data_IF_673901264713
#
_entry.id   IF_673901264713
#
_cell.length_a   1.000
_cell.length_b   1.000
_cell.length_c   1.000
_cell.angle_alpha   90.00
_cell.angle_beta   90.00
_cell.angle_gamma   90.00
#
_symmetry.space_group_name_H-M   'P 1'
#
loop_
_entity.id
_entity.type
_entity.pdbx_description
1 polymer ?
#
# COMPACT_ATOMS: atom_id res chain seq x y z
N UNK A 1 -35.78 3.44 34.09
CA UNK A 1 -36.23 3.65 32.94
C UNK A 1 -35.26 5.20 32.34
N UNK A 2 -34.71 5.62 33.59
CA UNK A 2 -34.32 6.93 33.45
C UNK A 2 -32.85 7.12 32.78
N UNK A 3 -32.10 6.09 33.29
CA UNK A 3 -30.78 5.36 32.77
C UNK A 3 -30.77 5.28 30.98
N UNK A 4 -31.66 5.07 30.66
CA UNK A 4 -31.93 4.70 29.05
C UNK A 4 -31.85 5.78 28.20
N UNK A 5 -32.87 6.92 28.86
CA UNK A 5 -33.06 8.17 28.59
C UNK A 5 -31.92 9.27 28.89
N UNK A 6 -31.29 8.82 29.96
CA UNK A 6 -29.96 9.65 29.97
C UNK A 6 -28.70 9.39 28.68
N UNK A 7 -28.50 8.09 28.57
CA UNK A 7 -27.51 7.51 27.53
C UNK A 7 -27.74 8.02 25.67
N UNK A 8 -29.19 8.18 25.45
CA UNK A 8 -29.85 8.32 23.97
C UNK A 8 -29.67 9.68 24.29
N UNK A 9 -29.84 11.13 25.15
CA UNK A 9 -29.94 11.97 25.39
C UNK A 9 -28.05 12.41 24.89
N UNK A 10 -26.97 11.81 25.70
CA UNK A 10 -25.75 11.85 26.01
C UNK A 10 -25.59 11.36 24.41
N UNK A 11 -25.78 10.20 23.53
CA UNK A 11 -25.42 10.00 22.23
C UNK A 11 -26.18 11.54 21.27
N UNK A 12 -27.15 11.66 21.24
CA UNK A 12 -27.58 12.84 20.46
C UNK A 12 -27.10 13.78 20.69
N UNK A 13 -26.91 14.45 22.21
CA UNK A 13 -25.84 15.32 21.98
C UNK A 13 -24.59 15.39 21.54
N UNK A 14 -23.61 14.50 21.60
CA UNK A 14 -22.21 13.98 20.90
C UNK A 14 -22.23 14.45 19.27
N UNK A 15 -23.62 13.32 18.89
CA UNK A 15 -23.92 13.44 17.44
C UNK A 15 -24.21 15.29 16.93
N UNK A 16 -24.77 15.65 18.04
CA UNK A 16 -25.25 16.91 16.98
C UNK A 16 -24.01 18.16 17.72
N UNK A 17 -22.61 18.08 18.20
CA UNK A 17 -21.55 18.15 18.33
C UNK A 17 -20.39 17.82 16.91
N UNK A 18 -20.87 16.48 16.28
CA UNK A 18 -20.50 16.64 15.50
C UNK A 18 -20.59 16.94 14.10
N UNK A 19 -22.13 16.75 13.56
CA UNK A 19 -22.79 16.97 13.17
C UNK A 19 -23.57 18.42 12.51
N UNK A 20 -23.28 19.19 13.70
CA UNK A 20 -23.72 20.71 13.80
C UNK A 20 -25.12 20.91 13.27
N UNK A 21 -26.08 19.66 13.63
CA UNK A 21 -27.43 19.70 13.44
C UNK A 21 -28.11 19.27 11.93
N UNK A 22 -27.30 19.49 10.73
CA UNK A 22 -27.68 19.08 9.42
C UNK A 22 -28.16 17.54 9.48
N UNK A 23 -29.01 17.47 8.84
CA UNK A 23 -29.95 16.16 8.65
C UNK A 23 -29.37 14.85 7.28
N UNK A 24 -28.87 15.78 6.38
CA UNK A 24 -28.67 15.54 4.70
C UNK A 24 -27.28 15.95 4.69
N UNK A 25 -26.46 15.08 4.12
CA UNK A 25 -24.75 15.52 3.40
C UNK A 25 -25.31 14.78 2.09
N UNK A 26 -24.17 15.71 1.52
CA UNK A 26 -23.51 15.45 -0.10
C UNK A 26 -23.19 14.01 0.16
N UNK A 27 -22.81 12.82 -0.35
CA UNK A 27 -21.30 12.49 -0.61
C UNK A 27 -20.50 12.97 -0.63
N UNK A 28 -20.44 13.92 -1.19
CA UNK A 28 -18.56 14.74 -1.68
C UNK A 28 -18.27 15.07 0.16
N UNK A 29 -19.15 15.59 1.16
CA UNK A 29 -18.85 16.13 2.24
C UNK A 29 -18.59 14.94 3.12
N UNK A 30 -19.15 13.75 2.59
CA UNK A 30 -18.93 13.09 4.00
C UNK A 30 -17.70 12.12 3.69
N UNK A 31 -17.04 12.22 2.27
CA UNK A 31 -15.42 11.79 2.08
C UNK A 31 -14.72 13.13 2.95
N UNK A 32 -14.80 14.24 2.32
CA UNK A 32 -13.76 14.78 2.70
C UNK A 32 -13.54 15.00 4.62
N UNK A 33 -14.89 14.52 4.83
CA UNK A 33 -14.81 14.67 6.54
C UNK A 33 -14.20 13.54 6.75
N UNK A 34 -14.41 12.16 6.07
CA UNK A 34 -13.37 11.14 6.57
C UNK A 34 -11.78 11.01 6.21
N UNK A 35 -11.21 11.58 5.10
CA UNK A 35 -10.09 12.06 4.55
C UNK A 35 -9.67 13.07 5.44
N UNK A 36 -10.79 14.48 6.11
CA UNK A 36 -9.90 14.98 6.70
C UNK A 36 -9.36 14.20 8.28
N UNK A 37 -10.27 13.74 8.91
CA UNK A 37 -10.30 12.63 10.23
C UNK A 37 -9.24 11.79 9.90
N UNK A 38 -8.84 11.11 9.44
CA UNK A 38 -7.91 9.97 8.59
C UNK A 38 -5.94 10.73 9.24
N UNK A 39 -6.40 11.88 8.11
CA UNK A 39 -4.67 13.47 7.89
C UNK A 39 -4.67 13.48 9.43
N UNK A 40 -5.66 14.17 10.22
CA UNK A 40 -4.89 14.31 11.32
C UNK A 40 -5.60 13.29 12.59
N UNK A 41 -5.75 11.88 12.46
CA UNK A 41 -5.20 10.94 13.26
C UNK A 41 -3.88 10.55 12.71
N UNK A 42 -3.14 10.94 11.57
CA UNK A 42 -1.83 10.27 11.38
C UNK A 42 -1.13 11.39 11.70
N UNK A 43 -1.22 12.64 11.40
CA UNK A 43 -0.76 13.86 11.88
C UNK A 43 -0.37 13.85 13.44
N UNK A 44 -1.37 13.77 14.34
CA UNK A 44 -1.37 13.07 15.85
C UNK A 44 -0.58 11.50 16.42
N UNK A 45 -0.68 10.96 15.55
CA UNK A 45 0.38 9.92 15.40
C UNK A 45 2.26 10.02 15.56
N UNK A 46 1.87 10.77 14.55
CA UNK A 46 3.44 11.39 13.88
C UNK A 46 4.08 12.10 15.05
N UNK A 47 2.94 13.20 15.70
CA UNK A 47 3.61 13.91 16.56
C UNK A 47 3.96 13.31 18.22
N UNK A 48 2.63 12.52 18.34
CA UNK A 48 3.03 11.49 20.10
C UNK A 48 4.16 10.55 19.57
N UNK A 49 4.40 9.96 18.06
CA UNK A 49 5.60 9.01 18.28
C UNK A 49 6.78 10.15 18.23
N UNK A 50 7.10 11.34 17.75
CA UNK A 50 8.25 12.22 17.82
C UNK A 50 8.85 12.79 19.29
N UNK A 51 7.69 13.21 20.02
CA UNK A 51 7.51 13.13 21.35
C UNK A 51 7.91 11.82 22.37
N UNK A 52 7.44 10.56 21.65
CA UNK A 52 7.94 9.18 22.60
C UNK A 52 9.53 9.49 21.93
N UNK A 53 9.65 9.52 20.62
CA UNK A 53 11.30 9.30 20.61
C UNK A 53 12.29 10.24 21.04
N UNK A 54 11.57 11.60 21.15
CA UNK A 54 12.53 13.06 22.17
C UNK A 54 12.59 12.21 23.73
N UNK A 55 11.49 11.97 24.09
CA UNK A 55 11.81 11.55 25.80
C UNK A 55 12.69 10.12 26.35
N UNK A 56 12.50 9.10 24.59
CA UNK A 56 13.70 7.90 24.96
C UNK A 56 14.80 8.77 24.84
N UNK A 57 14.99 9.30 23.74
CA UNK A 57 16.52 9.82 23.74
C UNK A 57 17.32 10.74 24.82
N UNK A 58 16.67 10.81 25.65
CA UNK A 58 16.63 11.39 27.42
C UNK A 58 17.32 10.58 28.07
N UNK A 59 16.99 9.36 28.11
CA UNK A 59 16.77 8.36 29.24
C UNK A 59 18.03 7.22 28.91
N UNK A 60 18.28 7.24 27.68
CA UNK A 60 19.87 6.40 27.06
C UNK A 60 20.85 7.02 27.36
N UNK A 61 21.40 8.09 28.33
CA UNK A 61 22.49 8.25 28.93
C UNK A 61 22.63 7.79 30.34
N UNK A 62 22.67 6.45 30.87
CA UNK A 62 23.71 5.91 31.74
C UNK A 62 23.31 4.50 31.82
N UNK A 63 23.39 3.54 31.29
CA UNK A 63 24.24 2.32 32.20
C UNK A 63 25.50 1.17 30.91
N UNK A 64 26.86 1.31 31.47
CA UNK A 64 27.97 0.70 30.90
C UNK A 64 27.28 -0.54 30.95
N UNK A 65 27.69 -1.28 29.43
CA UNK A 65 28.73 -2.61 29.72
C UNK A 65 27.16 -3.74 29.38
N UNK A 66 27.19 -4.58 28.48
CA UNK A 66 28.56 -5.28 27.73
C UNK A 66 28.07 -6.09 26.73
N UNK A 67 29.37 -7.13 26.14
CA UNK A 67 29.01 -7.50 24.82
C UNK A 67 28.90 -7.07 23.59
N UNK A 68 29.54 -6.40 22.80
CA UNK A 68 30.47 -6.83 22.14
C UNK A 68 29.59 -8.06 21.13
N UNK A 69 29.81 -7.07 19.47
CA UNK A 69 30.44 -7.48 18.20
C UNK A 69 29.99 -6.65 17.39
N UNK A 70 31.78 -5.51 17.10
CA UNK A 70 32.21 -5.37 16.43
C UNK A 70 32.28 -6.25 14.58
N UNK A 71 31.87 -5.96 13.97
CA UNK A 71 32.33 -5.93 12.42
C UNK A 71 31.97 -4.15 11.64
N UNK A 72 32.53 -3.61 11.82
CA UNK A 72 32.73 -2.46 10.96
C UNK A 72 33.09 -3.46 9.50
N UNK A 73 32.38 -2.42 8.25
CA UNK A 73 33.14 -2.08 6.87
C UNK A 73 32.29 -1.04 6.10
N UNK A 74 32.62 0.11 6.72
CA UNK A 74 32.86 1.45 5.52
C UNK A 74 33.78 1.80 4.63
N UNK A 75 33.29 1.66 3.52
CA UNK A 75 34.32 2.22 2.27
C UNK A 75 33.60 2.59 0.98
N UNK A 76 33.23 3.58 0.85
CA UNK A 76 32.50 3.57 -0.82
C UNK A 76 33.41 3.51 -1.96
N UNK A 77 33.01 3.77 -2.97
CA UNK A 77 33.80 4.25 -4.18
C UNK A 77 32.80 4.37 -5.72
N UNK A 78 32.83 4.71 -6.01
CA UNK A 78 31.98 5.33 -7.52
C UNK A 78 32.86 4.26 -8.62
N UNK A 79 31.90 3.40 -9.45
CA UNK A 79 32.56 3.41 -10.41
C UNK A 79 31.55 2.96 -12.17
N UNK A 80 30.96 3.85 -12.99
CA UNK A 80 30.35 3.39 -14.00
C UNK A 80 31.12 2.35 -14.74
N UNK A 81 30.26 1.13 -14.96
CA UNK A 81 30.04 0.45 -16.19
C UNK A 81 29.13 0.02 -16.76
N UNK A 82 28.78 0.53 -17.92
CA UNK A 82 27.91 -0.13 -18.90
C UNK A 82 28.18 -1.55 -19.52
N UNK A 83 27.45 -2.63 -19.17
CA UNK A 83 27.24 -3.88 -19.23
C UNK A 83 26.39 -4.44 -19.39
N UNK A 84 25.77 -4.50 -20.88
CA UNK A 84 25.01 -5.16 -21.51
C UNK A 84 24.96 -6.61 -21.05
N UNK A 85 24.61 -7.40 -20.80
CA UNK A 85 24.76 -9.28 -20.65
C UNK A 85 23.00 -9.97 -20.24
N UNK A 86 22.65 -9.94 -21.36
CA UNK A 86 21.97 -11.16 -21.68
C UNK A 86 22.41 -12.27 -21.19
N UNK A 87 20.99 -13.05 -21.22
CA UNK A 87 20.72 -14.43 -20.64
C UNK A 87 21.47 -15.41 -19.68
N UNK A 88 20.95 -15.51 -18.24
CA UNK A 88 20.74 -16.69 -19.04
C UNK A 88 19.63 -17.21 -17.50
N UNK A 89 18.11 -17.82 -18.08
CA UNK A 89 17.94 -19.23 -18.29
C UNK A 89 18.47 -19.87 -17.48
N UNK A 90 17.49 -19.87 -15.53
CA UNK A 90 17.55 -21.28 -15.03
C UNK A 90 16.70 -20.59 -13.74
N UNK A 91 15.51 -21.57 -14.62
CA UNK A 91 14.70 -21.90 -13.00
C UNK A 91 13.15 -22.10 -13.86
N UNK A 92 13.05 -23.39 -14.74
CA UNK A 92 11.57 -23.79 -15.17
C UNK A 92 11.03 -24.98 -14.27
N UNK A 93 11.17 -24.38 -12.81
CA UNK A 93 10.20 -25.20 -12.19
C UNK A 93 8.76 -24.26 -11.95
N UNK A 94 7.57 -24.76 -12.53
CA UNK A 94 6.94 -24.28 -12.28
C UNK A 94 6.38 -22.40 -12.40
N UNK A 95 6.75 -21.85 -13.73
CA UNK A 95 5.83 -20.87 -14.05
C UNK A 95 4.60 -20.49 -13.53
N UNK A 96 3.64 -21.60 -13.39
CA UNK A 96 2.09 -21.44 -13.22
C UNK A 96 2.36 -21.16 -11.65
N UNK A 97 3.14 -21.86 -10.94
CA UNK A 97 3.25 -21.07 -9.53
C UNK A 97 3.14 -19.57 -8.89
N UNK A 98 4.27 -19.56 -9.84
CA UNK A 98 5.08 -18.04 -9.67
C UNK A 98 3.92 -17.01 -9.83
N UNK A 99 3.23 -17.16 -10.90
CA UNK A 99 1.85 -16.26 -11.12
C UNK A 99 1.30 -16.67 -10.32
N UNK A 100 0.80 -17.49 -9.26
CA UNK A 100 -0.79 -17.63 -8.26
C UNK A 100 0.37 -16.78 -7.51
N UNK A 101 1.23 -16.84 -7.01
CA UNK A 101 1.89 -15.91 -5.80
C UNK A 101 2.25 -14.57 -6.31
N UNK A 102 1.61 -13.95 -7.25
CA UNK A 102 2.60 -12.69 -8.11
C UNK A 102 1.56 -11.53 -6.75
N UNK A 103 1.87 -10.95 -6.03
CA UNK A 103 1.47 -9.80 -5.55
C UNK A 103 2.07 -8.24 -6.13
N UNK A 104 1.39 -7.38 -6.92
CA UNK A 104 1.82 -6.58 -7.34
C UNK A 104 0.86 -5.20 -6.87
N UNK A 105 1.43 -3.90 -7.39
CA UNK A 105 0.68 -2.99 -6.71
C UNK A 105 -0.18 -2.59 -7.90
N UNK A 106 -1.08 -1.68 -8.09
CA UNK A 106 -2.12 -1.83 -8.84
C UNK A 106 -1.88 -0.82 -10.06
N UNK A 107 -0.97 -0.06 -10.26
CA UNK A 107 -0.24 0.68 -11.30
C UNK A 107 -0.13 -0.43 -12.27
N UNK A 108 0.86 -1.76 -11.55
CA UNK A 108 1.55 -2.46 -12.64
C UNK A 108 0.47 -3.08 -13.23
N UNK A 109 -0.30 -3.77 -11.98
CA UNK A 109 -1.67 -4.73 -13.07
C UNK A 109 -1.87 -4.01 -13.81
N UNK A 110 -2.59 -2.42 -14.03
CA UNK A 110 -2.97 -1.82 -15.30
C UNK A 110 -1.87 -1.49 -16.21
N UNK A 111 -0.80 -1.03 -15.95
CA UNK A 111 0.22 -1.17 -16.95
C UNK A 111 0.19 -2.40 -17.91
N UNK A 112 0.90 -3.46 -17.05
CA UNK A 112 0.91 -5.17 -17.76
C UNK A 112 -0.88 -5.19 -18.66
N UNK A 113 -1.99 -4.83 -18.38
CA UNK A 113 -3.34 -5.36 -18.57
C UNK A 113 -2.82 -4.54 -20.15
N UNK A 114 -2.88 -3.15 -19.84
CA UNK A 114 -2.48 -2.29 -20.86
C UNK A 114 -1.78 -2.80 -21.94
N UNK A 115 -0.50 -3.21 -21.53
CA UNK A 115 0.83 -4.06 -22.66
C UNK A 115 -0.31 -5.10 -23.59
N UNK A 116 -1.14 -5.80 -22.41
CA UNK A 116 -1.38 -7.12 -23.20
C UNK A 116 -3.02 -6.86 -23.74
N UNK A 117 -2.73 -5.47 -24.29
CA UNK A 117 -4.07 -5.10 -24.57
C UNK A 117 -5.42 -5.34 -23.95
N UNK A 118 -5.52 -6.04 -22.50
CA UNK A 118 -6.81 -6.00 -21.76
C UNK A 118 -7.34 -4.81 -21.65
N UNK A 119 -8.62 -4.85 -21.61
CA UNK A 119 -9.53 -4.49 -19.98
C UNK A 119 -9.09 -3.97 -19.21
N UNK A 120 -8.48 -2.42 -18.57
CA UNK A 120 -7.70 -1.64 -17.42
C UNK A 120 -8.60 -2.34 -16.27
N UNK A 121 -9.79 -2.16 -16.07
CA UNK A 121 -10.65 -1.84 -14.96
C UNK A 121 -12.15 -2.58 -15.76
N UNK A 122 -12.67 -3.90 -15.15
CA UNK A 122 -14.09 -3.68 -15.38
C UNK A 122 -15.36 -2.92 -14.31
N UNK A 123 -16.30 -3.07 -14.65
CA UNK A 123 -17.36 -2.25 -13.94
C UNK A 123 -17.77 -3.18 -12.65
N UNK A 124 -17.76 -2.56 -11.62
CA UNK A 124 -17.72 -3.66 -9.83
C UNK A 124 -16.70 -4.37 -9.69
N UNK A 125 -15.31 -3.96 -10.43
CA UNK A 125 -13.84 -4.91 -10.23
C UNK A 125 -13.05 -4.18 -8.88
N UNK A 126 -12.58 -5.28 -8.05
CA UNK A 126 -11.78 -4.46 -6.99
C UNK A 126 -10.41 -4.51 -7.27
N UNK A 127 -9.76 -4.37 -6.77
CA UNK A 127 -8.39 -4.43 -7.02
C UNK A 127 -7.62 -5.72 -7.25
N UNK A 128 -8.01 -6.52 -5.72
CA UNK A 128 -7.70 -7.79 -6.08
C UNK A 128 -8.23 -8.86 -7.39
N UNK A 129 -9.56 -8.60 -7.69
CA UNK A 129 -10.55 -9.10 -8.60
C UNK A 129 -9.50 -9.05 -9.88
N UNK A 130 -9.19 -7.48 -10.18
CA UNK A 130 -8.12 -7.25 -11.41
C UNK A 130 -7.00 -7.52 -11.57
N UNK A 131 -6.08 -8.25 -10.28
CA UNK A 131 -4.85 -9.04 -10.50
C UNK A 131 -5.03 -10.33 -10.54
N UNK A 132 -6.06 -10.67 -10.15
CA UNK A 132 -6.49 -12.45 -10.32
C UNK A 132 -6.78 -12.80 -11.58
N UNK A 133 -7.61 -11.11 -12.44
CA UNK A 133 -7.95 -11.42 -13.57
C UNK A 133 -6.23 -11.25 -14.62
N UNK A 134 -5.46 -10.79 -13.70
CA UNK A 134 -4.03 -10.57 -14.97
C UNK A 134 -3.29 -11.63 -14.91
N UNK A 135 -3.37 -12.77 -13.79
CA UNK A 135 -3.30 -13.76 -13.65
C UNK A 135 -3.58 -15.35 -14.21
N UNK A 136 -4.82 -14.90 -14.29
CA UNK A 136 -5.54 -15.59 -15.38
C UNK A 136 -5.41 -15.61 -16.66
N UNK A 137 -5.57 -14.32 -17.21
CA UNK A 137 -4.73 -13.80 -18.61
C UNK A 137 -3.10 -14.21 -19.03
N UNK A 138 -2.21 -13.98 -17.63
CA UNK A 138 -0.98 -14.57 -17.88
C UNK A 138 -0.94 -16.58 -18.27
N UNK A 139 -1.62 -16.86 -17.18
CA UNK A 139 -2.00 -18.55 -16.98
C UNK A 139 -2.62 -18.91 -18.37
N UNK A 140 -3.81 -17.93 -18.97
CA UNK A 140 -4.17 -18.89 -20.29
C UNK A 140 -3.54 -18.81 -21.19
N UNK A 141 -2.35 -17.94 -21.10
CA UNK A 141 -1.45 -17.30 -22.61
C UNK A 141 -2.16 -16.56 -23.30
N UNK A 142 -3.24 -15.95 -23.42
CA UNK A 142 -4.62 -15.58 -23.99
C UNK A 142 -4.14 -14.01 -24.23
N UNK A 143 -2.72 -13.69 -24.70
CA UNK A 143 -2.43 -12.13 -25.19
C UNK A 143 -1.76 -12.64 -27.07
N UNK A 144 -2.88 -11.45 -27.75
CA UNK A 144 -2.37 -11.16 -29.03
C UNK A 144 -1.19 -10.78 -29.44
N UNK A 145 0.03 -11.95 -29.21
CA UNK A 145 1.41 -11.23 -29.76
C UNK A 145 0.91 -10.83 -31.19
N UNK A 146 1.57 -9.59 -31.23
CA UNK A 146 1.44 -9.14 -32.50
C UNK A 146 2.72 -9.40 -33.06
N UNK A 147 2.46 -10.71 -34.33
CA UNK A 147 3.97 -11.42 -34.66
C UNK A 147 4.93 -10.62 -35.59
N UNK A 148 4.13 -9.43 -36.24
CA UNK A 148 5.01 -8.61 -36.83
C UNK A 148 6.05 -7.82 -35.85
N UNK A 149 6.14 -8.04 -34.48
CA UNK A 149 7.15 -7.38 -33.72
C UNK A 149 8.57 -8.56 -33.37
N UNK A 150 8.16 -9.93 -33.82
CA UNK A 150 9.41 -10.89 -33.45
C UNK A 150 10.01 -11.26 -34.71
N UNK A 151 10.06 -11.06 -35.90
CA UNK A 151 10.82 -11.02 -37.10
C UNK A 151 11.26 -9.80 -37.23
N UNK A 152 12.47 -9.41 -36.79
CA UNK A 152 12.44 -8.07 -37.50
C UNK A 152 14.41 -8.13 -37.19
#
# INVERSE_FOLDING_TARGET
MNLLKEEIAKKRQRLKEDIGGKRFFKRSEIEQKQTQKLREQEKRELEAKAQRQGAASNTASTNYSSAAHSNSNSAAASSSANASSNATASKSLTDEQNIDKMNLPKQEVVRRLRFLKQPITLFGEDDDARLDRLKYVLKAGLFEVDSDMTEG
#
